data_IF_328838178729
#
_entry.id   IF_328838178729
#
_cell.length_a   1.000
_cell.length_b   1.000
_cell.length_c   1.000
_cell.angle_alpha   90.00
_cell.angle_beta   90.00
_cell.angle_gamma   90.00
#
_symmetry.space_group_name_H-M   'P 1'
#
loop_
_entity.id
_entity.type
_entity.pdbx_description
1 polymer ?
#
# COMPACT_ATOMS: atom_id res chain seq x y z
N UNK A 1 -5.39 -19.05 -5.51
CA UNK A 1 -4.18 -18.17 -5.07
C UNK A 1 -5.21 -17.45 -3.98
N UNK A 2 -5.11 -17.12 -2.80
CA UNK A 2 -5.59 -16.22 -1.63
C UNK A 2 -4.25 -15.04 -1.63
N UNK A 3 -4.97 -13.62 -1.54
CA UNK A 3 -4.31 -12.14 -1.72
C UNK A 3 -4.43 -12.09 0.09
N UNK A 4 -3.83 -12.02 0.99
CA UNK A 4 -3.61 -11.69 2.29
C UNK A 4 -2.42 -10.01 2.97
N UNK A 5 -3.37 -9.30 3.27
CA UNK A 5 -2.73 -8.24 3.63
C UNK A 5 -3.07 -7.47 4.79
N UNK A 6 -2.38 -7.27 6.10
CA UNK A 6 -2.01 -6.54 7.39
C UNK A 6 -1.23 -5.67 7.05
N UNK A 7 -1.78 -4.17 7.56
CA UNK A 7 -0.06 -3.50 7.18
C UNK A 7 -0.48 -1.74 8.12
N UNK A 8 0.33 -1.22 8.27
CA UNK A 8 0.67 -0.17 8.38
C UNK A 8 1.07 0.52 7.01
N UNK A 9 0.52 1.48 6.60
CA UNK A 9 0.92 2.68 5.81
C UNK A 9 0.99 4.26 6.03
N UNK A 10 2.16 4.71 5.55
CA UNK A 10 2.54 5.66 6.04
C UNK A 10 4.15 6.03 5.49
N UNK A 11 3.90 7.61 5.22
CA UNK A 11 5.53 8.09 4.87
C UNK A 11 6.64 7.29 5.52
N UNK A 12 7.57 6.99 4.47
CA UNK A 12 8.45 6.23 4.65
C UNK A 12 9.88 6.95 5.94
N UNK A 13 9.93 7.94 6.15
CA UNK A 13 11.00 8.70 7.41
C UNK A 13 10.31 8.53 8.56
N UNK A 14 8.93 8.57 8.44
CA UNK A 14 7.80 8.79 9.58
C UNK A 14 8.35 6.79 10.28
N UNK A 15 7.75 6.20 9.03
CA UNK A 15 8.25 4.92 9.87
C UNK A 15 9.32 3.96 10.51
N UNK A 16 10.25 4.91 9.78
CA UNK A 16 11.77 4.02 10.03
C UNK A 16 11.93 4.36 11.24
N UNK A 17 11.54 6.02 11.50
CA UNK A 17 11.97 6.82 12.71
C UNK A 17 10.97 6.07 13.90
N UNK A 18 10.04 5.23 13.39
CA UNK A 18 8.68 4.56 14.79
C UNK A 18 9.21 3.80 15.01
N UNK A 19 9.92 2.83 13.97
CA UNK A 19 10.15 1.60 14.28
C UNK A 19 12.01 1.26 14.56
N UNK A 20 12.47 1.94 14.26
CA UNK A 20 14.08 1.75 14.40
C UNK A 20 14.86 1.08 15.35
N UNK A 21 13.89 0.70 16.71
CA UNK A 21 14.16 0.55 18.07
C UNK A 21 13.37 -0.90 18.02
N UNK A 22 12.02 -1.12 16.78
CA UNK A 22 11.59 -2.73 17.07
C UNK A 22 12.07 -3.83 16.49
N UNK A 23 12.56 -4.78 16.45
CA UNK A 23 13.19 -6.33 16.13
C UNK A 23 11.98 -6.69 14.99
N UNK A 24 10.70 -6.83 15.37
CA UNK A 24 10.05 -7.69 14.54
C UNK A 24 9.84 -6.19 13.37
N UNK A 25 10.12 -4.90 13.26
CA UNK A 25 9.60 -4.42 12.55
C UNK A 25 10.45 -4.23 10.87
N UNK A 26 9.56 -4.59 9.95
CA UNK A 26 10.17 -4.49 8.58
C UNK A 26 9.69 -3.30 7.67
N UNK A 27 10.10 -2.91 6.76
CA UNK A 27 9.22 -1.76 6.09
C UNK A 27 9.86 -2.56 4.51
N UNK A 28 8.84 -2.11 3.86
CA UNK A 28 8.84 -2.73 2.58
C UNK A 28 8.56 -1.05 1.56
N UNK A 29 9.28 -0.35 1.05
CA UNK A 29 9.10 1.03 0.46
C UNK A 29 8.67 0.45 -0.72
N UNK A 30 7.53 1.85 -0.47
CA UNK A 30 6.57 2.43 -1.88
C UNK A 30 6.98 3.18 -2.59
N UNK A 31 6.26 3.48 -3.70
CA UNK A 31 6.20 4.53 -4.42
C UNK A 31 6.00 5.82 -3.77
N UNK A 32 6.46 7.13 -4.54
CA UNK A 32 5.80 8.66 -3.53
C UNK A 32 6.34 8.34 -1.96
N UNK A 33 7.39 8.10 -1.97
CA UNK A 33 8.46 7.86 -0.82
C UNK A 33 7.15 7.51 0.71
N UNK A 34 6.79 6.95 0.30
CA UNK A 34 5.53 5.79 1.41
C UNK A 34 6.56 4.76 1.75
N UNK A 35 6.05 4.13 2.63
CA UNK A 35 6.62 2.86 2.85
C UNK A 35 5.11 1.94 3.62
N UNK A 36 5.57 0.65 3.69
CA UNK A 36 4.83 -0.55 4.04
C UNK A 36 5.09 -1.14 5.36
N UNK A 37 4.90 -0.96 6.57
CA UNK A 37 5.04 -1.94 7.80
C UNK A 37 3.89 -3.15 7.78
N UNK A 38 4.32 -4.33 7.53
CA UNK A 38 3.50 -5.15 7.57
C UNK A 38 3.14 -6.04 9.04
N UNK A 39 1.82 -5.87 9.48
CA UNK A 39 1.16 -5.98 10.73
C UNK A 39 1.02 -7.71 10.93
N UNK A 40 2.09 -8.18 11.85
CA UNK A 40 2.71 -9.60 11.99
C UNK A 40 1.96 -9.15 13.65
N UNK A 41 1.71 -10.76 14.26
CA UNK A 41 1.31 -11.00 15.78
C UNK A 41 2.72 -10.51 16.57
N UNK A 42 3.77 -10.69 16.14
CA UNK A 42 5.08 -10.37 16.56
C UNK A 42 5.39 -8.60 17.02
N UNK A 43 5.20 -8.07 15.58
CA UNK A 43 4.99 -6.94 15.68
C UNK A 43 4.17 -6.42 16.34
N UNK A 44 2.73 -6.77 16.75
CA UNK A 44 1.70 -6.36 17.80
C UNK A 44 2.17 -7.04 19.12
N UNK A 45 3.17 -8.03 19.41
CA UNK A 45 2.91 -8.72 20.77
C UNK A 45 4.32 -7.20 21.42
N UNK A 46 4.92 -6.74 20.49
CA UNK A 46 6.53 -5.95 20.83
C UNK A 46 5.99 -4.81 20.95
N UNK A 47 4.91 -3.78 19.56
CA UNK A 47 4.07 -2.53 19.78
C UNK A 47 3.57 -2.72 21.25
N UNK A 48 2.93 -3.29 21.88
CA UNK A 48 1.90 -3.28 22.82
C UNK A 48 2.19 -4.19 24.15
N UNK A 49 2.97 -5.00 23.92
CA UNK A 49 3.62 -5.67 24.76
C UNK A 49 2.25 -7.11 25.52
N UNK A 50 1.57 -7.05 24.19
CA UNK A 50 0.56 -8.22 24.45
C UNK A 50 0.04 -8.81 23.20
N UNK A 51 0.48 -10.46 23.22
CA UNK A 51 -0.46 -11.23 22.29
C UNK A 51 -1.77 -10.19 21.20
N UNK A 52 -1.55 -10.49 19.77
CA UNK A 52 -2.97 -10.24 19.25
C UNK A 52 -3.68 -10.69 19.40
N UNK A 53 -5.14 -10.29 19.48
CA UNK A 53 -6.19 -10.12 19.37
C UNK A 53 -7.02 -10.24 17.98
N UNK A 54 -7.64 -11.18 17.52
CA UNK A 54 -8.73 -11.40 16.26
C UNK A 54 -9.77 -11.77 16.46
N UNK A 55 -11.02 -11.08 15.31
CA UNK A 55 -12.29 -11.59 16.14
C UNK A 55 -12.29 -13.15 14.94
N UNK A 56 -13.05 -13.54 15.89
CA UNK A 56 -13.60 -14.91 15.52
C UNK A 56 -14.29 -15.09 14.33
N UNK A 57 -15.27 -14.67 14.14
CA UNK A 57 -16.32 -14.07 12.86
C UNK A 57 -15.47 -13.46 12.09
N UNK A 58 -15.98 -14.03 10.45
CA UNK A 58 -15.94 -13.06 9.00
C UNK A 58 -15.80 -11.98 9.29
N UNK A 59 -15.11 -10.71 8.66
CA UNK A 59 -15.05 -9.54 9.17
C UNK A 59 -16.22 -8.71 8.02
N UNK A 60 -16.94 -7.76 9.28
CA UNK A 60 -18.31 -6.96 8.57
C UNK A 60 -18.19 -5.65 8.46
N UNK A 61 -18.83 -4.75 7.93
CA UNK A 61 -19.31 -3.77 8.30
C UNK A 61 -19.20 -3.06 9.30
N UNK A 62 -19.65 -3.95 10.58
CA UNK A 62 -19.73 -3.54 11.65
C UNK A 62 -18.31 -3.79 12.26
N UNK A 63 -17.51 -4.63 12.04
CA UNK A 63 -16.29 -5.14 12.61
C UNK A 63 -15.25 -5.06 11.66
N UNK A 64 -14.84 -4.32 10.75
CA UNK A 64 -14.81 -4.12 9.38
C UNK A 64 -12.94 -5.28 9.29
N UNK A 65 -12.14 -5.07 10.35
CA UNK A 65 -10.76 -5.90 10.50
C UNK A 65 -10.91 -7.22 11.29
N UNK A 66 -10.04 -7.81 10.78
CA UNK A 66 -9.80 -9.55 11.07
C UNK A 66 -8.88 -8.92 12.70
N UNK A 67 -7.51 -7.96 12.36
CA UNK A 67 -6.97 -8.18 14.03
C UNK A 67 -8.13 -6.75 14.77
N UNK A 68 -8.13 -7.31 15.52
CA UNK A 68 -8.77 -6.10 17.10
C UNK A 68 -7.72 -5.09 17.23
N UNK A 69 -8.01 -3.94 16.70
CA UNK A 69 -7.19 -2.39 17.11
C UNK A 69 -7.25 -2.17 18.67
N UNK A 70 -6.67 -2.88 19.66
CA UNK A 70 -6.82 -2.78 20.91
C UNK A 70 -6.59 -1.31 21.12
N UNK A 71 -6.81 -0.83 22.38
CA UNK A 71 -6.48 0.78 22.91
C UNK A 71 -5.01 0.73 22.92
N UNK A 72 -4.21 0.27 23.18
CA UNK A 72 -2.81 0.02 23.36
C UNK A 72 -2.08 0.50 21.37
N UNK A 73 -2.89 -0.60 20.46
CA UNK A 73 -2.43 -0.22 19.36
C UNK A 73 -3.11 0.93 18.70
N UNK A 74 -4.19 1.30 18.77
CA UNK A 74 -4.85 2.54 18.23
C UNK A 74 -4.33 3.91 19.00
N UNK A 75 -3.88 3.80 20.56
CA UNK A 75 -3.09 4.82 20.80
C UNK A 75 -1.48 4.88 20.25
N UNK A 76 -1.14 3.94 19.76
CA UNK A 76 -0.09 4.10 19.14
C UNK A 76 0.24 4.51 17.64
N UNK A 77 -0.93 4.36 16.66
CA UNK A 77 -1.23 5.07 15.66
C UNK A 77 -1.70 6.32 15.88
N UNK A 78 -2.34 6.65 16.73
CA UNK A 78 -3.20 8.13 17.02
C UNK A 78 -0.92 9.12 17.36
N UNK A 79 -0.24 8.50 17.88
CA UNK A 79 0.71 9.29 18.22
C UNK A 79 1.65 9.33 16.78
N UNK A 80 1.69 8.30 16.27
CA UNK A 80 2.51 8.14 14.75
C UNK A 80 1.97 9.14 14.11
N UNK A 81 0.19 9.19 13.82
CA UNK A 81 -0.16 10.47 13.27
C UNK A 81 -0.35 11.69 13.63
N UNK A 82 0.44 11.76 14.66
CA UNK A 82 0.79 13.24 14.51
C UNK A 82 2.14 14.12 14.04
N UNK A 83 2.59 12.92 13.72
CA UNK A 83 3.87 13.44 12.73
C UNK A 83 3.70 13.47 11.46
N UNK A 84 2.76 12.57 10.33
CA UNK A 84 2.26 12.32 9.78
C UNK A 84 1.38 11.84 9.52
N UNK A 85 0.29 11.74 8.03
CA UNK A 85 -0.41 11.08 8.43
C UNK A 85 -0.30 9.33 8.15
N UNK A 86 -1.04 8.34 8.63
CA UNK A 86 -0.55 6.85 8.83
C UNK A 86 -2.22 6.29 8.72
N UNK A 87 -2.25 4.89 7.95
CA UNK A 87 -3.33 4.15 7.70
C UNK A 87 -3.41 2.77 8.15
N UNK A 88 -4.31 2.02 8.59
CA UNK A 88 -4.30 0.67 8.64
C UNK A 88 -5.04 -0.22 8.20
N UNK A 89 -4.52 -0.92 6.86
CA UNK A 89 -5.16 -1.61 5.89
C UNK A 89 -5.32 -2.97 6.05
N UNK A 90 -6.36 -3.53 5.63
CA UNK A 90 -6.41 -4.88 5.72
C UNK A 90 -7.02 -5.75 4.20
N UNK A 91 -6.42 -6.71 3.72
CA UNK A 91 -7.11 -6.90 2.11
C UNK A 91 -7.00 -8.53 2.13
N UNK A 92 -8.05 -9.39 1.71
CA UNK A 92 -8.11 -10.41 1.40
C UNK A 92 -8.77 -10.89 0.14
N UNK A 93 -8.29 -11.25 -0.93
CA UNK A 93 -8.89 -11.71 -2.32
C UNK A 93 -8.66 -13.08 -1.88
N UNK A 94 -9.64 -14.60 -1.56
CA UNK A 94 -9.84 -15.45 -1.95
C UNK A 94 -10.80 -15.96 -2.70
N UNK A 95 -10.30 -16.96 -3.82
CA UNK A 95 -11.66 -17.53 -4.49
C UNK A 95 -12.65 -17.06 -5.31
N UNK A 96 -12.31 -15.65 -5.43
CA UNK A 96 -13.19 -14.90 -6.13
C UNK A 96 -14.31 -13.89 -5.23
N UNK A 97 -14.47 -14.10 -4.05
CA UNK A 97 -14.77 -12.81 -2.95
C UNK A 97 -13.99 -12.11 -2.15
N UNK A 98 -13.37 -11.12 -2.47
CA UNK A 98 -12.17 -10.36 -2.16
C UNK A 98 -12.96 -9.69 -0.66
N UNK A 99 -12.23 -8.85 0.08
CA UNK A 99 -12.54 -7.49 1.32
C UNK A 99 -11.37 -6.90 1.46
N UNK A 100 -12.03 -5.85 1.74
CA UNK A 100 -11.00 -4.51 2.25
C UNK A 100 -11.72 -3.55 3.16
N UNK A 101 -10.17 -3.30 3.98
CA UNK A 101 -11.02 -2.41 5.38
C UNK A 101 -9.50 -1.71 5.14
N UNK A 102 -10.31 -0.76 6.11
CA UNK A 102 -8.91 0.73 6.02
C UNK A 102 -9.57 2.20 6.92
N UNK A 103 -8.66 1.97 7.52
CA UNK A 103 -9.08 3.37 8.87
C UNK A 103 -7.52 4.23 8.86
N UNK A 104 -8.05 5.51 8.81
CA UNK A 104 -6.90 6.51 8.85
C UNK A 104 -6.61 7.18 9.91
N UNK A 105 -5.61 7.70 10.05
CA UNK A 105 -5.50 8.73 11.64
C UNK A 105 -4.53 9.92 10.70
N UNK A 106 -4.89 10.76 11.86
CA UNK A 106 -4.56 12.24 10.95
C UNK A 106 -4.78 12.93 12.11
N UNK A 107 -3.52 14.14 12.49
CA UNK A 107 -2.65 14.38 13.66
C UNK A 107 -3.50 14.54 14.92
N UNK A 108 -3.31 12.96 15.07
CA UNK A 108 -3.44 12.10 16.64
C UNK A 108 -4.79 11.44 16.57
N UNK A 109 -5.58 11.52 15.87
CA UNK A 109 -7.23 10.86 15.49
C UNK A 109 -7.32 10.28 14.81
N UNK A 110 -8.03 9.32 15.06
CA UNK A 110 -8.76 8.61 13.61
C UNK A 110 -9.82 9.01 12.75
N UNK A 111 -9.33 9.38 11.45
CA UNK A 111 -10.11 10.93 10.87
C UNK A 111 -10.98 10.73 10.04
N UNK A 112 -10.63 9.36 9.57
CA UNK A 112 -11.47 8.59 8.32
C UNK A 112 -11.93 7.15 9.07
N UNK A 113 -12.99 6.40 8.74
CA UNK A 113 -12.92 4.92 8.72
C UNK A 113 -13.45 4.38 10.86
N UNK A 114 -13.37 3.34 10.62
CA UNK A 114 -13.09 2.31 9.65
C UNK A 114 -13.89 2.14 8.65
N UNK A 115 -13.47 1.72 7.19
CA UNK A 115 -14.34 1.57 6.10
C UNK A 115 -13.86 -0.51 5.80
N UNK A 116 -15.34 -0.75 4.85
CA UNK A 116 -14.77 -2.21 4.68
C UNK A 116 -15.88 -2.42 3.34
N UNK A 117 -15.23 -3.00 2.30
CA UNK A 117 -16.31 -3.54 1.49
C UNK A 117 -16.07 -4.85 0.88
N UNK A 118 -16.91 -5.69 0.50
CA UNK A 118 -16.67 -6.91 -0.14
C UNK A 118 -17.27 -7.34 -0.97
N UNK A 119 -18.28 -5.97 -1.75
CA UNK A 119 -19.02 -6.30 -2.84
C UNK A 119 -18.07 -5.53 -3.92
N UNK A 120 -17.58 -4.57 -3.80
CA UNK A 120 -16.81 -3.90 -4.75
C UNK A 120 -17.64 -3.52 -6.08
N UNK A 121 -18.74 -2.77 -5.24
CA UNK A 121 -19.83 -2.02 -6.63
C UNK A 121 -19.83 -0.91 -7.03
N UNK A 122 -18.84 -0.32 -5.79
CA UNK A 122 -18.58 1.24 -6.13
C UNK A 122 -17.32 1.56 -7.29
N UNK A 123 -17.37 2.38 -7.72
CA UNK A 123 -15.87 2.76 -8.44
C UNK A 123 -14.49 2.75 -7.64
N UNK A 124 -13.66 2.26 -8.29
CA UNK A 124 -12.22 1.33 -7.62
C UNK A 124 -11.84 2.85 -6.69
N UNK A 125 -11.84 3.77 -7.18
CA UNK A 125 -11.22 4.97 -6.29
C UNK A 125 -11.86 4.89 -5.05
N UNK A 126 -13.51 4.69 -4.49
CA UNK A 126 -14.10 4.60 -3.71
C UNK A 126 -13.91 3.34 -2.72
N UNK A 127 -13.06 2.56 -2.57
CA UNK A 127 -12.86 1.16 -2.55
C UNK A 127 -11.76 1.56 -1.56
N UNK A 128 -12.04 0.79 -0.26
CA UNK A 128 -11.47 1.42 1.13
C UNK A 128 -9.85 1.84 1.05
N UNK A 129 -9.06 0.91 0.39
CA UNK A 129 -7.65 0.87 0.75
C UNK A 129 -7.18 1.98 -0.63
N UNK A 130 -7.85 2.18 -1.74
CA UNK A 130 -7.49 3.42 -2.51
C UNK A 130 -7.86 4.79 -2.15
N UNK A 131 -9.36 4.84 -1.10
CA UNK A 131 -9.65 5.89 -0.43
C UNK A 131 -8.96 6.66 0.49
N UNK A 132 -7.85 5.47 1.43
CA UNK A 132 -7.36 5.64 2.27
C UNK A 132 -5.75 6.01 1.80
N UNK A 133 -5.39 5.81 0.66
CA UNK A 133 -3.78 6.29 0.18
C UNK A 133 -4.40 7.49 -0.29
N UNK A 134 -5.12 8.16 -1.11
CA UNK A 134 -5.28 9.12 -1.32
C UNK A 134 -5.44 9.76 -0.13
N UNK A 135 -5.79 9.44 0.59
CA UNK A 135 -6.10 10.47 2.43
C UNK A 135 -4.95 10.59 2.76
N UNK A 136 -3.73 9.74 2.76
CA UNK A 136 -2.42 9.91 3.12
C UNK A 136 -1.53 10.99 1.92
N UNK A 137 -2.35 11.34 0.91
CA UNK A 137 -1.72 12.05 0.30
C UNK A 137 -0.98 11.48 -0.92
N UNK A 138 -1.61 9.95 -1.45
CA UNK A 138 -0.97 9.06 -2.19
C UNK A 138 -1.52 10.12 -3.77
N UNK A 139 -0.90 10.45 -4.56
CA UNK A 139 -1.39 10.69 -5.86
C UNK A 139 -1.65 9.60 -7.28
N UNK A 140 -3.24 9.42 -7.12
CA UNK A 140 -3.43 8.79 -8.25
C UNK A 140 -2.86 8.96 -9.80
N UNK A 141 -2.31 7.74 -10.16
CA UNK A 141 -1.36 8.09 -11.33
C UNK A 141 -2.78 8.31 -13.04
N UNK A 142 -2.07 8.56 -13.67
CA UNK A 142 -3.55 8.87 -15.33
C UNK A 142 -4.24 7.55 -15.43
N UNK A 143 -3.62 6.51 -15.46
CA UNK A 143 -4.40 5.46 -15.75
C UNK A 143 -4.26 4.10 -14.56
N UNK A 144 -3.88 4.31 -13.81
CA UNK A 144 -3.75 3.53 -12.76
C UNK A 144 -3.91 4.03 -11.36
N UNK A 145 -4.69 3.13 -10.35
CA UNK A 145 -4.90 3.61 -9.39
C UNK A 145 -4.27 3.60 -8.42
N UNK A 146 -4.25 4.02 -7.00
CA UNK A 146 -3.53 4.62 -6.15
C UNK A 146 -2.99 3.29 -5.48
N UNK A 147 -3.41 2.15 -5.28
CA UNK A 147 -2.93 0.83 -4.96
C UNK A 147 -1.88 0.28 -6.27
N UNK A 148 -1.99 0.40 -7.32
CA UNK A 148 -1.17 -0.21 -8.22
C UNK A 148 -0.24 0.50 -8.10
N UNK A 149 -0.24 1.91 -8.17
CA UNK A 149 0.37 3.23 -8.25
C UNK A 149 1.95 3.07 -7.31
N UNK A 150 1.41 2.60 -5.68
CA UNK A 150 2.09 3.03 -4.85
C UNK A 150 2.69 1.14 -5.17
N UNK A 151 2.75 0.20 -6.00
CA UNK A 151 3.13 -0.94 -5.70
C UNK A 151 2.54 -2.28 -4.88
N UNK A 152 1.29 -1.81 -4.26
CA UNK A 152 0.77 -2.82 -3.22
C UNK A 152 0.32 -4.25 -3.78
N UNK A 153 0.15 -4.07 -5.56
CA UNK A 153 -0.08 -5.24 -6.58
C UNK A 153 1.42 -6.54 -6.41
N UNK A 154 2.14 -5.50 -6.04
CA UNK A 154 3.83 -6.14 -6.03
C UNK A 154 3.81 -8.06 -5.48
N UNK A 155 4.03 -8.11 -4.17
CA UNK A 155 3.60 -9.12 -3.31
C UNK A 155 2.26 -9.35 -3.08
N UNK A 156 2.29 -10.73 -3.05
CA UNK A 156 0.52 -11.27 -3.05
C UNK A 156 0.15 -11.89 -1.84
N UNK A 157 1.07 -11.37 -0.67
CA UNK A 157 0.69 -11.93 0.75
C UNK A 157 1.46 -11.07 1.89
N UNK A 158 1.16 -11.14 3.23
CA UNK A 158 2.04 -10.34 4.29
C UNK A 158 3.90 -10.96 4.51
N UNK A 159 3.49 -12.56 4.34
CA UNK A 159 4.64 -13.06 4.43
C UNK A 159 6.11 -12.27 3.21
N UNK A 160 4.89 -12.59 1.70
CA UNK A 160 5.92 -11.70 0.72
C UNK A 160 6.42 -10.33 1.04
N UNK A 161 5.54 -9.34 1.76
CA UNK A 161 5.77 -8.11 1.77
C UNK A 161 7.10 -7.94 3.00
N UNK A 162 6.79 -9.13 4.16
CA UNK A 162 8.17 -9.28 5.09
C UNK A 162 9.66 -9.74 4.03
N UNK A 163 9.25 -10.45 3.24
CA UNK A 163 10.73 -10.98 2.40
C UNK A 163 11.20 -9.90 1.32
N UNK A 164 10.02 -9.00 1.14
CA UNK A 164 10.32 -7.85 0.05
C UNK A 164 10.98 -6.86 1.15
N UNK A 165 10.53 -6.60 2.26
CA UNK A 165 11.54 -5.75 2.93
C UNK A 165 13.00 -5.88 3.95
N UNK A 166 13.10 -7.49 4.49
CA UNK A 166 14.20 -8.04 4.19
C UNK A 166 15.22 -8.17 3.24
N UNK A 167 14.49 -8.01 2.10
CA UNK A 167 15.90 -7.91 0.48
C UNK A 167 16.54 -6.48 0.74
N UNK A 168 16.08 -5.38 1.50
CA UNK A 168 16.27 -3.72 1.48
C UNK A 168 16.40 -3.74 -0.14
N UNK A 169 15.37 -4.11 -0.83
CA UNK A 169 14.76 -3.32 -1.80
C UNK A 169 14.56 -2.14 -2.51
N UNK A 170 15.19 -1.08 -2.31
CA UNK A 170 15.18 0.52 -2.51
C UNK A 170 14.43 1.09 -3.67
N UNK A 171 13.85 2.32 -3.52
CA UNK A 171 13.49 2.71 -4.32
C UNK A 171 14.63 2.80 -5.69
N UNK A 172 15.42 2.33 -6.45
CA UNK A 172 16.73 2.65 -7.92
C UNK A 172 15.56 0.56 -7.81
N UNK A 173 15.58 0.11 -7.43
CA UNK A 173 14.98 -1.36 -8.18
C UNK A 173 13.66 -1.45 -8.45
N UNK A 174 13.09 0.13 -8.01
CA UNK A 174 11.68 -0.03 -9.33
C UNK A 174 12.14 1.05 -10.20
N UNK A 175 13.21 1.42 -10.51
CA UNK A 175 13.57 1.98 -11.92
C UNK A 175 14.30 0.97 -12.96
N UNK A 176 14.82 0.02 -12.08
CA UNK A 176 14.69 -1.12 -13.17
C UNK A 176 13.43 -1.90 -13.74
N UNK A 177 12.94 -2.42 -12.94
CA UNK A 177 11.96 -3.01 -12.62
C UNK A 177 11.39 -2.33 -13.73
N UNK A 178 10.38 -0.96 -13.29
CA UNK A 178 9.78 -0.35 -14.93
C UNK A 178 10.13 -0.08 -15.77
N UNK A 179 12.25 -0.04 -16.53
CA UNK A 179 12.11 -0.18 -17.93
C UNK A 179 11.82 -1.30 -18.13
N UNK A 180 11.83 -2.57 -16.97
CA UNK A 180 11.38 -3.94 -17.72
C UNK A 180 10.27 -3.82 -18.36
N UNK A 181 8.94 -3.13 -17.43
CA UNK A 181 8.01 -3.11 -17.73
C UNK A 181 7.40 -2.40 -18.86
N UNK A 182 7.89 -1.03 -18.89
CA UNK A 182 7.86 -0.32 -20.08
C UNK A 182 8.27 -1.13 -21.52
N UNK A 183 9.29 -1.61 -21.72
CA UNK A 183 9.99 -2.14 -22.18
C UNK A 183 8.88 -3.47 -23.39
N UNK A 184 7.80 -4.22 -21.93
CA UNK A 184 7.46 -5.08 -22.49
C UNK A 184 5.87 -4.86 -22.57
N UNK A 185 5.33 -3.61 -22.29
CA UNK A 185 4.24 -3.02 -22.81
C UNK A 185 4.08 -2.59 -24.03
N UNK A 186 5.36 -2.07 -24.67
CA UNK A 186 5.39 -1.42 -25.89
C UNK A 186 6.35 -2.56 -26.64
N UNK A 187 5.69 -3.12 -28.01
CA UNK A 187 6.69 -3.97 -28.91
C UNK A 187 6.87 -2.82 -29.15
N UNK A 188 8.06 -2.96 -29.57
CA UNK A 188 8.89 -1.87 -30.47
C UNK A 188 8.42 -1.36 -31.90
N UNK A 189 7.11 -2.21 -32.51
CA UNK A 189 6.93 -2.18 -33.76
C UNK A 189 5.85 -1.39 -34.08
N UNK A 190 5.48 -0.69 -33.31
CA UNK A 190 4.39 1.04 -33.59
C UNK A 190 4.74 2.14 -33.47
N UNK A 191 6.22 2.31 -33.44
CA UNK A 191 6.02 4.13 -33.49
C UNK A 191 5.47 4.74 -34.54
N UNK A 192 4.48 5.72 -34.75
CA UNK A 192 4.30 6.28 -36.01
C UNK A 192 5.60 6.78 -36.61
N UNK A 193 6.05 6.73 -37.59
CA UNK A 193 7.18 7.20 -38.87
C UNK A 193 7.54 8.42 -38.07
N UNK A 194 8.49 8.89 -37.24
CA UNK A 194 9.07 10.49 -37.73
C UNK A 194 9.07 10.62 -39.09
N UNK A 195 8.48 12.11 -39.16
CA UNK A 195 8.84 12.62 -40.44
C UNK A 195 10.04 12.95 -40.95
N UNK A 196 10.80 12.52 -42.18
CA UNK A 196 12.25 12.34 -42.13
C UNK A 196 12.22 13.94 -42.35
N UNK A 197 13.84 13.78 -42.46
CA UNK A 197 14.35 15.27 -42.97
C UNK A 197 13.79 15.84 -44.26
N UNK A 198 13.21 17.14 -43.67
CA UNK A 198 13.19 17.87 -45.14
C UNK A 198 14.50 18.28 -46.09
N UNK A 199 14.65 16.98 -47.26
CA UNK A 199 15.62 17.35 -48.16
C UNK A 199 15.17 18.80 -49.31
N UNK A 200 16.54 19.23 -49.61
CA UNK A 200 16.63 20.19 -50.15
C UNK A 200 15.82 20.23 -51.25
N UNK A 201 14.57 21.21 -51.68
CA UNK A 201 14.29 21.24 -53.10
C UNK A 201 15.17 22.18 -53.91
N UNK A 202 16.06 21.64 -54.70
CA UNK A 202 16.74 22.26 -55.82
C UNK A 202 15.95 23.11 -56.47
N UNK A 203 16.29 24.10 -57.21
CA UNK A 203 15.81 24.88 -58.36
C UNK A 203 15.81 24.63 -59.49
N UNK A 204 15.09 24.01 -60.00
CA UNK A 204 14.69 24.57 -61.72
C UNK A 204 13.91 25.79 -62.21
#
# INVERSE_FOLDING_TARGET
>A
MSYQLSAVVADVELLREQTADLDHAVLAALRQDFALLPVTPQLVEELTGALPDFHPEEPTAGQPFELVLSPALNGLLDRWSRRGPVAYLEAEFAGGLGRQASAVWLGGRLSWGPRFDRAFTLPREEWPINAALVRLGAEPGRWLDPFAELGLHLERNTAGWLAHGRRGLTADYWDELAEEWEGQQFPADQQPERPGPVGDWGIL
#
